data_IF_455461973328
#
_entry.id   IF_455461973328
#
_cell.length_a   1.000
_cell.length_b   1.000
_cell.length_c   1.000
_cell.angle_alpha   90.00
_cell.angle_beta   90.00
_cell.angle_gamma   90.00
#
_symmetry.space_group_name_H-M   'P 1'
#
loop_
_entity.id
_entity.type
_entity.pdbx_description
1 polymer ?
#
# COMPACT_ATOMS: atom_id res chain seq x y z
N UNK A 1 25.81 0.22 -14.30
CA UNK A 1 26.94 1.01 -14.84
C UNK A 1 26.55 1.66 -15.23
N UNK A 2 26.33 2.02 -16.75
CA UNK A 2 26.53 3.02 -17.54
C UNK A 2 25.40 4.30 -17.12
N UNK A 3 24.54 4.46 -16.19
CA UNK A 3 23.51 5.30 -16.13
C UNK A 3 24.62 5.97 -14.55
N UNK A 4 24.82 5.61 -13.74
CA UNK A 4 25.49 5.59 -12.91
C UNK A 4 26.87 6.15 -12.75
N UNK A 5 27.86 5.93 -13.96
CA UNK A 5 28.69 6.26 -14.90
C UNK A 5 28.52 7.58 -15.14
N UNK A 6 27.92 7.82 -15.83
CA UNK A 6 27.20 9.11 -16.93
C UNK A 6 26.86 10.22 -15.98
N UNK A 7 26.15 9.76 -14.78
CA UNK A 7 25.82 10.31 -13.57
C UNK A 7 26.87 11.13 -12.84
N UNK A 8 27.90 10.39 -12.31
CA UNK A 8 29.36 10.91 -11.72
C UNK A 8 30.32 11.45 -12.76
N UNK A 9 30.06 11.34 -13.96
CA UNK A 9 31.31 11.95 -15.28
C UNK A 9 29.65 13.51 -15.21
N UNK A 10 28.84 13.55 -15.15
CA UNK A 10 27.85 14.64 -15.38
C UNK A 10 27.89 15.55 -13.91
N UNK A 11 28.36 15.39 -12.74
CA UNK A 11 28.27 15.83 -11.53
C UNK A 11 29.84 16.27 -11.30
N UNK A 12 31.18 15.84 -11.74
CA UNK A 12 32.48 15.72 -12.21
C UNK A 12 32.64 16.82 -13.20
N UNK A 13 32.43 16.95 -14.23
CA UNK A 13 32.82 17.84 -15.21
C UNK A 13 32.06 19.15 -15.17
N UNK A 14 30.51 18.95 -14.17
CA UNK A 14 29.83 20.27 -14.71
C UNK A 14 29.58 21.37 -13.66
N UNK A 15 30.91 20.97 -12.74
CA UNK A 15 31.13 21.76 -11.43
C UNK A 15 31.05 21.41 -10.05
N UNK A 16 32.04 20.89 -9.38
CA UNK A 16 32.25 20.97 -7.65
C UNK A 16 32.17 19.33 -7.36
N UNK A 17 33.16 18.78 -7.55
CA UNK A 17 34.04 17.55 -7.67
C UNK A 17 35.34 17.77 -7.18
N UNK A 18 35.70 17.42 -6.13
CA UNK A 18 37.13 17.10 -5.82
C UNK A 18 38.19 16.77 -7.04
N UNK A 19 39.15 17.42 -7.52
CA UNK A 19 39.98 17.21 -8.37
C UNK A 19 40.69 15.79 -8.61
N UNK A 20 40.67 15.01 -7.43
CA UNK A 20 40.79 13.47 -7.39
C UNK A 20 39.81 12.64 -8.08
N UNK A 21 38.69 13.14 -7.45
CA UNK A 21 37.59 12.39 -8.09
C UNK A 21 37.20 12.33 -9.41
N UNK A 22 37.95 13.55 -10.29
CA UNK A 22 37.10 13.84 -11.33
C UNK A 22 38.47 13.21 -12.49
N UNK A 23 39.90 12.70 -12.13
CA UNK A 23 40.71 12.01 -12.77
C UNK A 23 40.47 10.70 -12.30
N UNK A 24 39.62 9.92 -11.69
CA UNK A 24 39.43 8.97 -11.15
C UNK A 24 38.29 8.61 -12.23
N UNK A 25 37.32 9.14 -12.69
CA UNK A 25 36.46 9.34 -13.66
C UNK A 25 36.87 9.46 -15.24
N UNK A 26 37.70 10.31 -15.25
CA UNK A 26 38.51 10.33 -16.46
C UNK A 26 39.00 9.03 -17.02
N UNK A 27 39.97 8.52 -16.07
CA UNK A 27 40.54 7.57 -16.31
C UNK A 27 39.46 6.21 -16.79
N UNK A 28 38.19 5.91 -15.95
CA UNK A 28 37.21 4.88 -15.72
C UNK A 28 37.15 5.19 -17.18
N UNK A 29 36.28 6.43 -17.79
CA UNK A 29 35.74 6.43 -19.10
C UNK A 29 36.96 6.34 -19.79
N UNK A 30 37.97 6.73 -19.88
CA UNK A 30 39.04 6.28 -21.21
C UNK A 30 39.12 4.65 -21.03
N UNK A 31 39.17 4.29 -20.20
CA UNK A 31 39.06 2.31 -20.09
C UNK A 31 38.06 1.72 -20.68
N UNK A 32 36.94 2.29 -20.93
CA UNK A 32 35.32 2.25 -21.24
C UNK A 32 35.46 1.36 -23.09
N UNK A 33 34.88 0.86 -23.85
CA UNK A 33 34.51 0.46 -25.15
C UNK A 33 34.49 1.61 -25.92
N UNK A 34 34.41 1.32 -27.17
CA UNK A 34 34.34 2.83 -27.73
C UNK A 34 32.57 2.77 -27.89
N UNK A 35 31.97 1.60 -27.72
CA UNK A 35 30.29 1.65 -28.08
C UNK A 35 29.55 1.94 -26.80
N UNK A 36 30.15 2.07 -25.93
CA UNK A 36 30.08 2.95 -24.27
C UNK A 36 30.46 4.32 -24.20
N UNK A 37 31.49 4.30 -24.77
CA UNK A 37 31.82 5.87 -24.54
C UNK A 37 30.87 6.44 -25.71
N UNK A 38 30.69 6.59 -26.73
CA UNK A 38 29.68 6.79 -27.79
C UNK A 38 28.42 7.30 -26.88
N UNK A 39 28.01 6.41 -26.68
CA UNK A 39 26.74 6.17 -25.51
C UNK A 39 26.34 7.26 -24.50
N UNK A 40 27.93 7.28 -23.69
CA UNK A 40 28.05 8.14 -22.86
C UNK A 40 28.04 9.63 -23.14
N UNK A 41 28.70 9.90 -24.76
CA UNK A 41 29.16 11.04 -25.04
C UNK A 41 27.45 11.44 -25.59
N UNK A 42 26.58 10.77 -26.17
CA UNK A 42 25.01 11.05 -26.57
C UNK A 42 24.58 11.48 -25.34
N UNK A 43 24.28 10.64 -24.37
CA UNK A 43 23.29 10.89 -23.29
C UNK A 43 24.19 12.28 -22.34
N UNK A 44 25.43 12.64 -22.55
CA UNK A 44 26.37 14.17 -22.24
C UNK A 44 25.40 14.94 -22.83
N UNK A 45 25.25 15.29 -24.29
CA UNK A 45 25.20 16.30 -25.22
C UNK A 45 23.60 17.01 -25.16
N UNK A 46 22.70 15.50 -24.64
CA UNK A 46 21.46 15.49 -24.34
C UNK A 46 21.27 16.29 -23.10
N UNK A 47 21.94 16.21 -22.08
CA UNK A 47 22.15 17.17 -20.89
C UNK A 47 22.60 18.47 -20.92
N UNK A 48 23.33 18.24 -21.83
CA UNK A 48 23.98 19.83 -21.88
C UNK A 48 23.09 20.85 -22.53
N UNK A 49 22.28 20.50 -23.27
CA UNK A 49 21.19 21.17 -24.19
C UNK A 49 20.00 21.13 -23.31
N UNK A 50 19.81 21.24 -22.30
CA UNK A 50 18.82 21.16 -21.15
C UNK A 50 18.75 22.86 -20.51
N UNK A 51 17.93 23.67 -20.71
CA UNK A 51 17.79 25.07 -19.78
C UNK A 51 18.65 24.60 -18.51
N UNK A 52 19.27 25.84 -18.51
CA UNK A 52 20.24 25.74 -17.09
C UNK A 52 19.68 25.58 -15.87
N UNK A 53 18.23 26.33 -15.40
CA UNK A 53 17.70 25.66 -14.30
C UNK A 53 17.29 24.58 -14.07
N UNK A 54 17.21 23.81 -15.31
CA UNK A 54 16.53 22.49 -15.29
C UNK A 54 17.55 21.40 -14.85
N UNK A 55 18.98 21.58 -15.75
CA UNK A 55 20.39 21.06 -15.54
C UNK A 55 20.86 21.48 -13.68
N UNK A 56 20.24 22.46 -13.38
CA UNK A 56 20.53 22.67 -11.92
C UNK A 56 20.08 21.91 -10.75
N UNK A 57 18.47 21.63 -11.11
CA UNK A 57 17.47 20.67 -10.04
C UNK A 57 17.98 19.51 -11.13
N UNK A 58 18.65 18.94 -11.82
CA UNK A 58 19.04 17.54 -12.54
C UNK A 58 20.34 16.96 -10.85
N UNK A 59 21.56 18.21 -11.48
CA UNK A 59 22.44 17.89 -10.27
C UNK A 59 22.12 17.58 -8.98
N UNK A 60 21.53 18.48 -8.39
CA UNK A 60 20.93 18.78 -7.46
C UNK A 60 20.38 17.09 -6.82
N UNK A 61 19.58 16.28 -7.52
CA UNK A 61 18.60 15.62 -7.59
C UNK A 61 19.84 14.45 -7.33
N UNK A 62 20.93 14.45 -8.56
CA UNK A 62 21.69 13.49 -8.81
C UNK A 62 22.84 13.42 -7.07
N UNK A 63 22.75 14.26 -6.94
CA UNK A 63 23.90 14.80 -5.68
C UNK A 63 23.05 13.88 -4.60
N UNK A 64 21.48 14.24 -4.26
CA UNK A 64 21.15 13.88 -3.30
C UNK A 64 20.94 12.26 -3.50
N UNK A 65 20.64 11.53 -4.71
CA UNK A 65 20.74 10.58 -4.83
C UNK A 65 22.13 9.80 -4.37
N UNK A 66 23.22 10.41 -4.77
CA UNK A 66 24.54 9.98 -4.45
C UNK A 66 25.07 9.78 -3.01
N UNK A 67 24.26 10.79 -2.02
CA UNK A 67 24.00 11.04 -0.39
C UNK A 67 23.65 9.79 0.20
N UNK A 68 22.44 9.07 -0.60
CA UNK A 68 21.44 7.87 0.31
C UNK A 68 22.48 7.06 0.16
N UNK A 69 22.14 6.22 1.18
CA UNK A 69 22.03 4.56 1.36
C UNK A 69 21.96 3.90 0.40
N UNK A 70 22.94 2.61 0.43
CA UNK A 70 23.28 2.02 -0.63
C UNK A 70 21.82 0.86 -1.09
N UNK A 71 21.51 0.82 0.26
CA UNK A 71 19.91 0.05 0.39
C UNK A 71 18.73 0.97 -0.30
N UNK A 72 18.95 2.10 0.29
CA UNK A 72 17.39 3.23 -0.45
C UNK A 72 18.02 3.28 -1.81
N UNK A 73 18.90 3.13 -2.51
CA UNK A 73 19.37 3.45 -3.72
C UNK A 73 18.74 2.06 -4.17
N UNK A 74 18.83 0.78 -3.84
CA UNK A 74 18.41 -0.21 -4.54
C UNK A 74 16.69 0.00 -4.59
N UNK A 75 16.55 0.35 -3.46
CA UNK A 75 14.85 0.30 -3.30
C UNK A 75 14.29 1.71 -4.31
N UNK A 76 14.84 2.76 -4.53
CA UNK A 76 14.61 3.41 -5.36
C UNK A 76 14.74 2.83 -7.30
N UNK A 77 15.83 2.17 -7.06
CA UNK A 77 16.14 1.68 -8.61
C UNK A 77 14.87 0.50 -9.04
N UNK A 78 14.38 -0.29 -7.87
CA UNK A 78 13.57 -1.24 -7.95
C UNK A 78 11.89 -0.57 -8.44
N UNK A 79 11.44 0.63 -7.44
CA UNK A 79 10.37 1.70 -7.88
C UNK A 79 10.67 1.74 -9.12
N UNK A 80 11.87 2.64 -9.45
CA UNK A 80 11.86 3.09 -11.41
C UNK A 80 12.01 2.29 -12.12
N UNK A 81 12.78 0.51 -12.03
CA UNK A 81 12.09 -0.10 -13.03
C UNK A 81 10.30 -0.71 -12.62
N UNK A 82 10.03 -0.99 -11.69
CA UNK A 82 8.93 -1.17 -11.85
C UNK A 82 7.89 0.13 -12.06
N UNK A 83 8.24 1.62 -12.38
CA UNK A 83 7.95 2.39 -13.06
C UNK A 83 7.57 2.34 -14.61
N UNK A 84 8.73 2.27 -14.87
CA UNK A 84 9.04 1.62 -16.59
C UNK A 84 7.92 0.59 -17.00
N UNK A 85 8.07 -0.54 -16.16
CA UNK A 85 7.48 -1.75 -16.97
C UNK A 85 6.03 -1.18 -16.82
N UNK A 86 5.34 -0.75 -16.54
CA UNK A 86 3.81 -0.16 -15.83
C UNK A 86 3.76 1.04 -16.68
N UNK A 87 4.71 1.81 -17.25
CA UNK A 87 5.24 3.04 -18.47
C UNK A 87 4.81 2.16 -19.66
N UNK A 88 5.24 0.95 -19.65
CA UNK A 88 5.08 0.63 -21.30
C UNK A 88 3.90 -0.44 -21.10
N UNK A 89 3.51 -1.00 -20.27
CA UNK A 89 2.52 -1.59 -20.28
C UNK A 89 1.43 -0.58 -20.68
N UNK A 90 0.88 0.52 -20.16
CA UNK A 90 -0.09 1.27 -20.12
C UNK A 90 0.18 1.92 -21.64
N UNK A 91 1.75 1.89 -22.68
CA UNK A 91 1.85 2.56 -23.73
C UNK A 91 1.67 1.34 -24.53
N UNK A 92 1.58 0.12 -24.26
CA UNK A 92 1.09 -0.80 -25.17
C UNK A 92 -0.83 -0.95 -25.15
N UNK A 93 -0.87 -0.60 -24.25
CA UNK A 93 -2.44 -0.35 -24.00
C UNK A 93 -3.25 0.96 -24.99
N UNK A 94 -2.31 1.57 -25.47
CA UNK A 94 -2.93 2.98 -25.97
C UNK A 94 -3.43 2.36 -28.05
N UNK A 95 -4.21 3.10 -28.33
CA UNK A 95 -4.16 3.16 -29.79
C UNK A 95 -3.22 3.72 -30.42
N UNK A 96 -3.07 2.26 -31.70
CA UNK A 96 -2.02 2.96 -32.16
C UNK A 96 -1.67 4.47 -32.96
N UNK A 97 -1.99 5.28 -33.22
CA UNK A 97 -1.92 6.74 -33.61
C UNK A 97 -1.86 7.35 -32.52
N UNK A 98 -1.78 7.25 -31.01
CA UNK A 98 -1.63 7.92 -29.73
C UNK A 98 -0.24 7.50 -29.58
N UNK A 99 -0.02 6.27 -29.91
CA UNK A 99 1.46 5.81 -29.39
C UNK A 99 2.30 6.18 -30.41
N UNK A 100 1.93 6.17 -31.68
CA UNK A 100 3.00 6.77 -33.07
C UNK A 100 3.51 8.12 -32.58
N UNK A 101 1.77 9.43 -31.77
CA UNK A 101 2.57 10.48 -31.85
C UNK A 101 3.22 11.06 -30.69
N UNK A 102 2.91 10.18 -29.37
CA UNK A 102 3.84 9.91 -28.69
C UNK A 102 5.38 10.06 -28.47
N UNK A 103 5.94 9.04 -29.74
CA UNK A 103 6.73 8.70 -30.20
C UNK A 103 7.68 9.47 -31.31
N UNK A 104 7.09 10.73 -31.84
CA UNK A 104 7.54 11.59 -32.47
C UNK A 104 7.39 12.56 -31.30
N UNK A 105 6.90 12.82 -30.31
CA UNK A 105 7.50 14.11 -29.45
C UNK A 105 9.05 14.29 -29.05
N UNK A 106 9.43 15.23 -28.23
CA UNK A 106 10.73 15.30 -27.73
C UNK A 106 10.70 14.51 -26.34
N UNK A 107 11.68 13.79 -25.87
CA UNK A 107 11.79 13.12 -24.74
C UNK A 107 10.93 13.91 -23.26
N UNK A 108 11.19 15.22 -23.13
CA UNK A 108 10.27 15.63 -21.73
C UNK A 108 8.84 15.77 -22.31
N UNK A 109 8.57 16.22 -23.45
CA UNK A 109 6.89 16.63 -23.66
C UNK A 109 7.00 15.27 -23.60
N UNK A 110 6.94 14.61 -24.35
CA UNK A 110 6.48 12.58 -23.88
C UNK A 110 6.46 12.05 -22.85
N UNK A 111 7.11 12.54 -22.07
CA UNK A 111 7.26 12.55 -20.42
C UNK A 111 5.88 12.81 -19.61
N UNK A 112 5.83 14.20 -19.98
CA UNK A 112 4.45 15.45 -19.59
C UNK A 112 3.30 14.85 -20.44
N UNK A 113 3.36 14.38 -20.86
CA UNK A 113 1.56 13.39 -22.03
C UNK A 113 1.40 12.56 -21.04
N UNK A 114 2.71 11.86 -21.27
CA UNK A 114 2.55 10.40 -20.28
C UNK A 114 2.43 10.01 -18.76
N UNK A 115 2.73 11.39 -18.06
CA UNK A 115 2.43 12.03 -17.05
C UNK A 115 0.75 11.99 -16.76
N UNK A 116 0.32 12.79 -18.17
CA UNK A 116 -1.31 12.91 -18.05
C UNK A 116 -2.04 11.98 -17.93
N UNK A 117 -1.71 10.80 -18.64
CA UNK A 117 -2.37 9.18 -19.32
C UNK A 117 -2.43 8.64 -17.94
N UNK A 118 -1.12 8.87 -17.41
CA UNK A 118 -0.80 8.23 -16.02
C UNK A 118 -1.82 8.55 -15.20
N UNK A 119 -2.06 10.05 -14.53
CA UNK A 119 -2.69 10.16 -13.66
C UNK A 119 -4.34 10.16 -14.12
N UNK A 120 -4.90 10.31 -15.51
CA UNK A 120 -5.85 9.72 -15.74
C UNK A 120 -6.52 8.16 -15.59
N UNK A 121 -5.38 7.44 -15.63
CA UNK A 121 -6.09 5.87 -15.42
C UNK A 121 -5.71 5.61 -14.20
N UNK A 122 -4.79 6.17 -13.16
CA UNK A 122 -5.10 6.33 -11.79
C UNK A 122 -6.55 6.75 -10.88
N UNK A 123 -6.96 8.02 -11.81
CA UNK A 123 -7.97 8.58 -11.20
C UNK A 123 -9.15 7.73 -11.44
N UNK A 124 -9.25 6.97 -12.91
CA UNK A 124 -10.39 5.87 -13.07
C UNK A 124 -10.60 4.43 -12.17
N UNK A 125 -8.90 4.17 -11.84
CA UNK A 125 -8.84 3.40 -10.69
C UNK A 125 -9.04 3.78 -9.19
N UNK A 126 -8.45 5.00 -8.71
CA UNK A 126 -8.84 5.27 -7.37
C UNK A 126 -10.74 5.81 -7.22
N UNK A 127 -11.37 6.57 -8.13
CA UNK A 127 -12.55 7.35 -7.88
C UNK A 127 -13.55 6.05 -7.19
N UNK A 128 -13.44 4.82 -8.28
CA UNK A 128 -14.54 4.04 -7.48
C UNK A 128 -14.48 3.22 -6.00
N UNK A 129 -13.34 3.61 -5.39
CA UNK A 129 -12.42 2.32 -4.41
C UNK A 129 -12.85 3.66 -3.15
N UNK A 130 -13.53 4.75 -3.87
CA UNK A 130 -13.72 6.10 -2.68
C UNK A 130 -15.15 5.58 -1.81
N UNK A 131 -15.91 4.47 -2.07
CA UNK A 131 -16.92 4.04 -2.05
C UNK A 131 -16.48 3.13 -0.78
N UNK A 132 -15.17 3.15 -0.40
CA UNK A 132 -14.82 1.88 0.54
C UNK A 132 -14.44 2.58 1.71
N UNK A 133 -14.39 3.94 1.70
CA UNK A 133 -14.32 4.81 2.88
C UNK A 133 -15.42 5.17 3.23
N UNK A 134 -14.95 5.42 5.02
CA UNK A 134 -16.65 6.50 5.82
C UNK A 134 -16.99 7.01 4.95
N UNK A 135 -18.29 7.53 5.50
CA UNK A 135 -18.97 8.98 4.72
C UNK A 135 -18.54 10.19 4.67
N UNK A 136 -17.78 10.29 5.98
CA UNK A 136 -17.15 12.23 5.71
C UNK A 136 -15.90 12.08 5.02
N UNK A 137 -14.82 10.84 5.23
CA UNK A 137 -13.98 10.77 4.09
C UNK A 137 -14.15 10.46 2.46
N UNK A 138 -15.16 10.21 2.07
CA UNK A 138 -16.01 10.08 0.71
C UNK A 138 -16.39 11.44 0.38
N UNK A 139 -17.03 12.14 1.42
CA UNK A 139 -17.15 13.51 1.09
C UNK A 139 -16.14 14.46 0.91
N UNK A 140 -15.36 14.20 1.59
CA UNK A 140 -13.71 15.27 1.54
C UNK A 140 -13.50 14.64 0.31
N UNK A 141 -13.11 13.35 -0.11
CA UNK A 141 -12.18 13.15 -1.35
C UNK A 141 -13.15 13.50 -2.61
N UNK A 142 -14.52 13.22 -2.41
CA UNK A 142 -15.24 13.80 -3.73
C UNK A 142 -14.97 15.02 -4.08
N UNK A 143 -14.85 15.97 -3.01
CA UNK A 143 -14.99 17.35 -3.47
C UNK A 143 -13.50 18.09 -3.81
N UNK A 144 -12.11 16.90 -3.61
CA UNK A 144 -10.91 17.39 -4.01
C UNK A 144 -10.43 17.73 -5.63
N UNK A 145 -9.93 18.58 -6.29
CA UNK A 145 -9.55 18.87 -7.56
C UNK A 145 -9.00 17.89 -7.87
N UNK A 146 -8.34 17.43 -8.77
CA UNK A 146 -8.34 15.84 -9.63
C UNK A 146 -6.34 15.65 -9.06
N UNK A 147 -5.62 16.85 -8.91
CA UNK A 147 -4.60 16.77 -8.69
C UNK A 147 -4.36 16.32 -7.18
N UNK A 148 -5.15 17.23 -6.62
CA UNK A 148 -5.35 16.91 -5.02
C UNK A 148 -5.84 15.81 -4.71
N UNK A 149 -7.06 15.11 -4.96
CA UNK A 149 -7.20 14.03 -4.55
C UNK A 149 -6.31 12.76 -5.32
N UNK A 150 -5.42 12.51 -6.28
CA UNK A 150 -4.75 11.29 -6.30
C UNK A 150 -3.84 11.76 -5.47
N UNK A 151 -3.07 12.96 -4.77
CA UNK A 151 -2.36 13.00 -3.62
C UNK A 151 -2.69 12.32 -2.66
N UNK A 152 -3.61 13.13 -1.85
CA UNK A 152 -4.45 12.62 -0.59
C UNK A 152 -5.03 10.71 -0.80
N UNK A 153 -6.00 10.38 -1.93
CA UNK A 153 -5.77 9.33 -2.06
C UNK A 153 -4.47 8.13 -1.60
N UNK A 154 -3.76 8.15 -2.41
CA UNK A 154 -1.90 7.97 -2.32
C UNK A 154 -1.67 7.86 -0.65
N UNK A 155 -1.65 9.11 -0.10
CA UNK A 155 -1.31 9.41 1.25
C UNK A 155 -2.28 8.70 2.23
N UNK A 156 -4.44 8.46 2.04
CA UNK A 156 -4.71 7.49 2.71
C UNK A 156 -4.87 6.15 2.45
N UNK A 157 -4.52 5.62 1.79
CA UNK A 157 -3.82 3.94 0.93
C UNK A 157 -3.02 3.99 2.11
N UNK A 158 -1.72 4.40 2.36
CA UNK A 158 -0.63 3.92 2.95
C UNK A 158 -0.91 4.04 4.03
N UNK A 159 -1.51 5.36 4.92
CA UNK A 159 -2.17 4.97 6.32
C UNK A 159 -2.79 3.82 6.78
N UNK A 160 -3.51 3.16 5.56
CA UNK A 160 -4.67 2.36 5.78
C UNK A 160 -3.61 1.19 5.68
N UNK A 161 -2.78 1.19 5.09
CA UNK A 161 -1.71 0.00 4.89
C UNK A 161 -1.01 -0.12 5.97
N UNK A 162 -0.46 0.79 6.63
CA UNK A 162 0.07 0.82 7.99
C UNK A 162 -0.49 0.40 9.02
N UNK A 163 -1.75 0.89 9.31
CA UNK A 163 -2.74 0.28 10.07
C UNK A 163 -3.32 -0.63 10.26
N UNK A 164 -3.62 -1.74 9.01
CA UNK A 164 -4.60 -3.08 8.60
C UNK A 164 -2.85 -3.39 8.75
N UNK A 165 -1.29 -3.36 8.92
CA UNK A 165 -0.81 -4.39 8.66
C UNK A 165 -0.73 -4.06 10.90
N UNK A 166 -0.30 -3.22 11.29
CA UNK A 166 0.13 -2.78 12.41
C UNK A 166 -1.29 -3.66 13.34
N UNK A 167 -2.55 -3.49 12.95
CA UNK A 167 -3.29 -3.95 13.42
C UNK A 167 -3.36 -5.71 13.34
N UNK A 168 -3.13 -6.09 11.67
CA UNK A 168 -3.05 -7.58 11.92
C UNK A 168 -2.14 -8.25 13.04
N UNK A 169 -0.96 -7.69 12.97
CA UNK A 169 0.54 -7.99 13.98
C UNK A 169 -0.32 -8.35 15.17
N UNK A 170 -0.95 -6.79 16.02
CA UNK A 170 -1.65 -6.76 17.20
C UNK A 170 -2.57 -7.83 17.50
N UNK A 171 -3.48 -8.45 16.56
CA UNK A 171 -4.42 -9.23 17.01
C UNK A 171 -4.17 -11.24 16.62
N UNK A 172 -2.47 -11.03 16.68
CA UNK A 172 -1.58 -12.43 16.88
C UNK A 172 -1.61 -12.38 18.08
N UNK A 173 -1.43 -13.99 18.65
CA UNK A 173 -0.88 -14.21 20.18
C UNK A 173 0.53 -13.86 20.10
N UNK A 174 1.24 -13.83 21.28
CA UNK A 174 2.33 -13.09 20.91
C UNK A 174 4.17 -14.10 20.75
N UNK A 175 3.65 -15.70 21.13
CA UNK A 175 4.73 -16.56 20.32
C UNK A 175 4.75 -16.47 18.97
N UNK A 176 3.64 -16.29 18.45
CA UNK A 176 3.19 -15.98 16.81
C UNK A 176 3.77 -14.21 16.08
N UNK A 177 3.54 -13.90 17.02
CA UNK A 177 4.56 -12.18 16.60
C UNK A 177 5.78 -12.73 16.64
N UNK A 178 6.36 -12.73 17.57
CA UNK A 178 8.02 -13.24 17.46
C UNK A 178 8.43 -14.25 16.59
N UNK A 179 7.81 -15.25 16.17
CA UNK A 179 7.99 -15.98 14.85
C UNK A 179 7.90 -14.92 13.86
N UNK A 180 7.00 -14.48 13.68
CA UNK A 180 7.04 -13.76 12.12
C UNK A 180 7.94 -12.60 12.30
N UNK A 181 8.34 -11.95 13.48
CA UNK A 181 9.47 -11.12 13.74
C UNK A 181 10.83 -11.82 13.14
N UNK A 182 11.30 -13.37 13.71
CA UNK A 182 12.41 -14.02 12.98
C UNK A 182 12.33 -14.09 11.94
N UNK A 183 11.11 -14.69 11.03
CA UNK A 183 10.92 -14.71 10.05
C UNK A 183 10.93 -13.44 8.71
N UNK A 184 10.75 -12.49 9.64
CA UNK A 184 10.89 -11.29 8.72
C UNK A 184 9.86 -10.96 7.92
N UNK A 185 8.48 -11.52 8.03
CA UNK A 185 7.44 -11.54 7.68
C UNK A 185 6.84 -10.52 6.76
N UNK A 186 6.90 -9.71 5.67
CA UNK A 186 6.17 -8.81 5.58
C UNK A 186 4.85 -8.39 6.13
N UNK A 187 4.59 -7.58 6.57
CA UNK A 187 3.08 -7.24 7.14
C UNK A 187 1.89 -7.53 5.88
N UNK A 188 2.40 -7.04 4.52
CA UNK A 188 1.42 -6.96 3.81
C UNK A 188 0.93 -8.84 3.27
N UNK A 189 2.43 -9.73 3.49
CA UNK A 189 2.12 -11.04 3.46
C UNK A 189 1.12 -11.69 4.34
N UNK A 190 1.23 -11.14 5.58
CA UNK A 190 0.03 -11.84 6.19
C UNK A 190 -1.13 -10.95 5.90
N UNK A 191 -1.35 -10.00 5.95
CA UNK A 191 -2.70 -9.86 5.23
C UNK A 191 -3.26 -10.73 4.33
N UNK A 192 -1.99 -10.97 3.16
CA UNK A 192 -2.50 -12.11 2.48
C UNK A 192 -3.45 -13.35 2.28
N UNK A 193 -2.61 -13.72 3.60
CA UNK A 193 -2.77 -15.18 4.36
C UNK A 193 -4.22 -14.68 4.95
N UNK A 194 -4.42 -13.63 5.38
CA UNK A 194 -6.10 -13.83 6.26
C UNK A 194 -6.93 -13.44 5.28
N UNK A 195 -6.53 -12.78 4.14
CA UNK A 195 -7.72 -12.48 3.38
C UNK A 195 -9.19 -13.57 3.00
N UNK A 196 -8.59 -15.32 2.42
CA UNK A 196 -9.51 -15.80 2.51
C UNK A 196 -10.75 -16.08 3.65
N UNK A 197 -10.06 -16.62 4.70
CA UNK A 197 -10.83 -16.24 5.83
C UNK A 197 -11.92 -15.07 6.13
N UNK A 198 -10.96 -14.01 5.69
CA UNK A 198 -12.06 -12.46 5.75
C UNK A 198 -12.64 -12.09 4.88
N UNK A 199 -12.74 -13.02 3.80
CA UNK A 199 -14.03 -12.85 2.87
C UNK A 199 -14.95 -14.23 3.00
N UNK A 200 -14.36 -14.92 3.43
CA UNK A 200 -15.89 -15.73 4.30
C UNK A 200 -16.28 -15.33 4.71
N UNK A 201 -15.88 -15.04 6.08
CA UNK A 201 -16.24 -14.11 7.41
C UNK A 201 -17.67 -12.75 6.90
N UNK A 202 -16.69 -12.13 5.81
CA UNK A 202 -18.02 -11.01 4.75
C UNK A 202 -18.89 -12.40 4.68
N UNK A 203 -18.95 -12.83 3.92
CA UNK A 203 -20.14 -13.45 3.47
C UNK A 203 -21.12 -14.22 3.80
N UNK A 204 -20.70 -15.10 4.93
CA UNK A 204 -21.86 -15.41 6.10
C UNK A 204 -22.23 -13.98 7.16
N UNK A 205 -21.75 -12.77 7.06
CA UNK A 205 -21.76 -12.09 7.90
C UNK A 205 -23.07 -10.71 6.43
N UNK A 206 -23.31 -11.77 5.31
CA UNK A 206 -24.32 -11.24 4.48
C UNK A 206 -23.69 -9.80 4.22
N UNK A 207 -22.32 -9.29 4.06
CA UNK A 207 -21.74 -8.04 3.31
C UNK A 207 -21.65 -7.98 1.79
N UNK A 208 -22.10 -8.88 1.29
CA UNK A 208 -22.50 -8.99 -0.36
C UNK A 208 -22.15 -7.89 -0.93
N UNK A 209 -22.82 -6.96 -0.61
CA UNK A 209 -22.34 -5.35 -1.36
C UNK A 209 -20.55 -4.76 -1.05
N UNK A 210 -20.48 -5.03 0.02
CA UNK A 210 -18.95 -5.06 0.27
C UNK A 210 -17.92 -5.52 -0.18
N UNK A 211 -17.82 -6.90 -0.12
CA UNK A 211 -17.50 -7.93 -0.74
C UNK A 211 -17.49 -7.97 -2.54
N UNK A 212 -18.90 -7.54 -3.16
CA UNK A 212 -18.25 -7.36 -4.72
C UNK A 212 -17.61 -5.77 -4.87
N UNK A 213 -17.67 -5.10 -4.17
CA UNK A 213 -16.44 -3.91 -4.24
C UNK A 213 -15.04 -4.11 -4.01
N UNK A 214 -15.01 -5.00 -2.96
CA UNK A 214 -13.30 -5.54 -2.42
C UNK A 214 -13.12 -6.06 -4.06
N UNK A 215 -14.23 -6.91 -4.74
CA UNK A 215 -13.46 -8.38 -5.38
C UNK A 215 -12.98 -7.50 -6.56
N UNK A 216 -13.51 -5.97 -6.78
CA UNK A 216 -13.02 -5.25 -8.50
C UNK A 216 -11.86 -4.48 -7.64
N UNK A 217 -11.53 -4.24 -6.22
CA UNK A 217 -10.35 -3.40 -5.72
C UNK A 217 -9.32 -3.77 -6.58
N UNK A 218 -8.02 -3.53 -6.61
CA UNK A 218 -6.73 -3.82 -6.89
C UNK A 218 -5.94 -4.42 -5.63
N UNK A 219 -5.41 -4.98 -5.77
CA UNK A 219 -4.82 -6.33 -4.89
C UNK A 219 -4.55 -5.54 -3.75
N UNK A 220 -3.83 -4.85 -3.25
CA UNK A 220 -3.26 -4.29 -2.56
C UNK A 220 -4.51 -3.90 -1.47
N UNK A 221 -5.60 -3.07 -2.26
CA UNK A 221 -6.40 -2.09 -1.99
C UNK A 221 -7.56 -3.08 -1.01
N UNK A 222 -7.97 -4.38 -1.83
CA UNK A 222 -8.75 -5.36 -1.59
C UNK A 222 -7.88 -5.96 0.02
N UNK A 223 -7.01 -6.13 0.07
CA UNK A 223 -6.15 -6.85 1.18
C UNK A 223 -6.28 -5.74 2.17
N UNK A 224 -6.35 -4.44 2.20
CA UNK A 224 -6.15 -3.48 3.23
C UNK A 224 -7.57 -3.33 3.63
N UNK A 225 -8.21 -3.22 2.86
CA UNK A 225 -9.64 -2.79 3.22
C UNK A 225 -10.29 -3.98 3.46
N UNK A 226 -10.31 -5.02 2.79
CA UNK A 226 -11.05 -6.43 3.84
C UNK A 226 -10.40 -6.40 4.98
N UNK A 227 -9.33 -6.26 5.27
CA UNK A 227 -8.51 -6.21 7.04
C UNK A 227 -9.22 -5.18 7.56
N UNK A 228 -9.55 -3.85 7.43
CA UNK A 228 -10.14 -2.74 8.33
C UNK A 228 -11.54 -3.01 8.49
N UNK A 229 -12.26 -3.38 7.19
CA UNK A 229 -13.54 -3.57 7.91
C UNK A 229 -13.83 -5.18 8.45
N UNK A 230 -12.87 -6.07 8.50
CA UNK A 230 -12.98 -7.06 9.68
C UNK A 230 -12.97 -6.82 11.14
N UNK A 231 -11.81 -5.67 10.91
CA UNK A 231 -11.57 -5.39 12.80
C UNK A 231 -12.39 -4.23 12.95
N UNK A 232 -13.59 -3.74 11.98
CA UNK A 232 -14.58 -2.93 12.38
C UNK A 232 -15.55 -3.82 13.09
N UNK A 233 -15.64 -4.76 11.90
CA UNK A 233 -16.94 -6.18 12.58
C UNK A 233 -16.56 -6.59 13.86
N UNK A 234 -15.54 -7.27 13.73
CA UNK A 234 -15.24 -7.71 14.84
C UNK A 234 -15.29 -7.04 16.50
N UNK A 235 -14.54 -5.73 16.35
CA UNK A 235 -15.15 -4.85 17.42
C UNK A 235 -16.73 -4.35 17.72
N UNK A 236 -17.37 -4.29 16.77
CA UNK A 236 -19.22 -4.26 17.01
C UNK A 236 -19.45 -5.30 17.89
N UNK A 237 -19.30 -6.31 16.79
CA UNK A 237 -19.69 -7.87 17.11
C UNK A 237 -19.41 -7.58 18.60
N UNK A 238 -18.39 -7.79 19.02
CA UNK A 238 -17.73 -7.81 20.19
C UNK A 238 -18.31 -7.08 21.52
N UNK A 239 -18.73 -5.73 21.21
CA UNK A 239 -19.32 -4.43 21.91
C UNK A 239 -20.56 -4.83 22.47
N UNK A 240 -21.45 -5.12 20.71
CA UNK A 240 -23.02 -5.53 21.24
C UNK A 240 -22.69 -7.26 21.76
N UNK A 241 -22.03 -8.01 21.53
CA UNK A 241 -22.10 -9.13 22.38
C UNK A 241 -21.85 -9.70 23.73
N UNK A 242 -20.78 -8.29 24.37
CA UNK A 242 -20.50 -7.40 25.84
C UNK A 242 -21.82 -7.48 25.91
N UNK A 243 -22.29 -6.51 25.37
CA UNK A 243 -23.97 -5.74 26.01
C UNK A 243 -24.85 -6.52 26.36
N UNK A 244 -25.05 -8.08 25.56
CA UNK A 244 -26.01 -9.05 25.81
C UNK A 244 -25.51 -9.79 26.93
N UNK A 245 -24.42 -10.18 27.20
CA UNK A 245 -23.98 -10.89 28.16
C UNK A 245 -24.13 -10.39 29.07
N UNK A 246 -24.23 -8.81 29.53
CA UNK A 246 -24.59 -8.08 30.21
C UNK A 246 -26.02 -8.14 31.05
N UNK A 247 -26.50 -8.59 30.54
CA UNK A 247 -28.46 -8.96 30.16
C UNK A 247 -28.73 -9.72 30.85
N UNK A 248 -27.46 -10.90 30.62
CA UNK A 248 -28.17 -11.92 31.32
C UNK A 248 -27.50 -12.14 32.80
N UNK A 249 -28.16 -13.47 33.33
CA UNK A 249 -28.00 -14.31 34.41
C UNK A 249 -26.19 -14.71 34.49
N UNK A 250 -25.41 -14.72 35.78
CA UNK A 250 -24.14 -15.09 35.80
C UNK A 250 -23.76 -16.30 35.12
N UNK A 251 -24.33 -17.15 35.65
CA UNK A 251 -24.70 -18.59 35.49
C UNK A 251 -24.29 -19.09 33.89
N UNK A 252 -25.18 -17.87 33.43
CA UNK A 252 -25.53 -17.86 31.60
C UNK A 252 -24.61 -17.62 31.05
N UNK A 253 -23.38 -16.47 31.62
CA UNK A 253 -22.73 -15.68 30.46
C UNK A 253 -21.85 -16.52 30.02
N UNK A 254 -21.02 -16.79 30.96
CA UNK A 254 -19.62 -18.11 30.38
C UNK A 254 -20.41 -19.11 29.05
N UNK A 255 -21.68 -19.51 29.46
CA UNK A 255 -22.30 -20.72 28.48
C UNK A 255 -22.56 -20.09 27.04
N UNK A 256 -22.79 -19.16 26.90
CA UNK A 256 -23.64 -17.97 25.80
C UNK A 256 -22.48 -18.13 25.23
N UNK A 257 -20.98 -17.28 25.84
CA UNK A 257 -19.57 -17.33 25.00
C UNK A 257 -19.16 -18.74 24.55
N UNK A 258 -19.54 -19.71 25.15
CA UNK A 258 -18.52 -20.66 25.02
C UNK A 258 -19.56 -21.55 23.96
N UNK A 259 -20.48 -21.76 24.13
CA UNK A 259 -21.37 -21.82 22.67
C UNK A 259 -21.18 -21.21 21.82
N UNK A 260 -21.57 -20.29 21.48
CA UNK A 260 -21.67 -19.35 20.64
C UNK A 260 -20.11 -19.14 19.79
N UNK A 261 -19.05 -18.90 20.64
CA UNK A 261 -17.97 -18.32 20.07
C UNK A 261 -16.31 -19.83 19.87
N UNK A 262 -16.68 -20.49 20.80
CA UNK A 262 -15.65 -21.83 20.88
C UNK A 262 -16.19 -22.76 19.97
N UNK A 263 -17.86 -23.40 20.65
CA UNK A 263 -18.15 -24.42 19.57
C UNK A 263 -19.13 -24.16 18.52
N UNK A 264 -19.53 -23.10 18.21
CA UNK A 264 -19.97 -22.15 17.17
C UNK A 264 -21.63 -22.63 16.75
N UNK A 265 -22.37 -23.18 18.31
CA UNK A 265 -23.52 -23.37 18.11
C UNK A 265 -24.37 -21.93 18.34
N UNK A 266 -25.54 -22.03 17.96
CA UNK A 266 -26.43 -21.25 18.32
C UNK A 266 -26.98 -21.28 19.62
N UNK A 267 -27.35 -19.84 20.09
CA UNK A 267 -27.55 -20.15 21.16
C UNK A 267 -29.27 -19.17 21.61
N UNK A 268 -30.18 -19.43 21.74
CA UNK A 268 -31.86 -19.07 21.37
C UNK A 268 -31.89 -18.18 22.08
N UNK A 269 -32.97 -16.82 22.21
CA UNK A 269 -32.95 -15.63 22.09
C UNK A 269 -31.72 -14.57 22.19
N UNK A 270 -30.85 -14.74 20.90
CA UNK A 270 -29.57 -14.01 20.40
C UNK A 270 -30.60 -13.18 19.77
N UNK A 271 -29.67 -11.49 20.05
CA UNK A 271 -30.39 -10.40 18.94
C UNK A 271 -30.39 -10.87 17.95
N UNK A 272 -30.81 -10.32 16.49
CA UNK A 272 -30.54 -10.96 14.77
C UNK A 272 -29.49 -10.57 14.50
N UNK A 273 -28.58 -9.70 15.21
CA UNK A 273 -27.41 -9.13 14.62
C UNK A 273 -25.87 -10.18 14.82
N UNK A 274 -26.53 -10.96 16.29
CA UNK A 274 -25.15 -12.15 16.58
C UNK A 274 -25.40 -13.69 16.32
N UNK A 275 -26.85 -13.87 15.76
CA UNK A 275 -27.31 -15.16 15.11
C UNK A 275 -26.26 -15.99 14.02
N UNK A 276 -26.05 -14.97 13.23
CA UNK A 276 -25.10 -15.20 12.20
C UNK A 276 -23.52 -15.50 12.87
N UNK A 277 -23.13 -15.11 13.72
CA UNK A 277 -22.17 -15.49 14.38
C UNK A 277 -21.42 -17.04 14.64
N UNK A 278 -21.97 -17.60 15.19
CA UNK A 278 -22.12 -18.97 15.22
C UNK A 278 -21.58 -19.56 14.12
N UNK A 279 -21.90 -18.61 12.79
CA UNK A 279 -21.84 -19.48 11.39
C UNK A 279 -20.05 -18.97 11.22
N UNK A 280 -19.35 -18.37 12.08
CA UNK A 280 -18.15 -17.53 10.96
C UNK A 280 -16.99 -19.11 11.53
N UNK A 281 -16.12 -18.42 10.50
CA UNK A 281 -15.13 -20.16 10.74
C UNK A 281 -14.90 -19.71 12.04
N UNK A 282 -13.83 -21.18 12.42
CA UNK A 282 -13.29 -21.14 14.01
C UNK A 282 -12.83 -19.76 14.42
N UNK A 283 -11.31 -20.26 13.47
CA UNK A 283 -10.77 -18.54 13.70
C UNK A 283 -11.23 -17.18 14.02
N UNK A 284 -12.27 -17.31 13.02
CA UNK A 284 -12.31 -15.76 12.60
C UNK A 284 -13.67 -15.52 14.66
N UNK A 285 -14.51 -16.26 14.77
CA UNK A 285 -14.42 -16.99 16.73
C UNK A 285 -13.24 -16.59 17.50
N UNK A 286 -12.55 -16.99 16.76
CA UNK A 286 -11.47 -16.94 18.06
C UNK A 286 -11.30 -16.04 18.35
N UNK A 287 -10.86 -14.80 16.81
CA UNK A 287 -10.64 -13.42 16.85
C UNK A 287 -11.40 -12.33 17.80
N UNK A 288 -12.77 -12.78 17.48
CA UNK A 288 -13.85 -11.61 18.47
C UNK A 288 -14.02 -12.50 19.74
N UNK A 289 -13.92 -13.49 20.12
CA UNK A 289 -13.57 -14.20 21.76
C UNK A 289 -12.27 -13.12 22.62
N UNK A 290 -11.03 -13.52 21.60
CA UNK A 290 -9.71 -12.58 22.08
C UNK A 290 -10.08 -10.89 22.66
N UNK A 291 -10.64 -10.32 21.64
CA UNK A 291 -10.96 -9.09 21.72
C UNK A 291 -12.18 -9.27 23.19
N UNK A 292 -12.87 -9.77 23.42
CA UNK A 292 -14.01 -9.50 24.58
C UNK A 292 -13.22 -10.01 25.92
N UNK A 293 -12.49 -10.79 26.04
CA UNK A 293 -11.60 -11.06 26.68
C UNK A 293 -10.27 -10.13 27.04
N UNK A 294 -10.33 -9.68 26.49
CA UNK A 294 -9.30 -8.27 26.45
C UNK A 294 -10.25 -7.32 26.68
N UNK A 295 -11.66 -6.89 27.09
CA UNK A 295 -11.81 -5.71 27.62
C UNK A 295 -12.01 -6.02 29.17
N UNK A 296 -11.74 -4.69 29.77
CA UNK A 296 -11.67 -4.48 31.39
C UNK A 296 -12.93 -4.97 31.92
N UNK A 297 -12.97 -5.70 32.81
CA UNK A 297 -14.08 -6.07 33.42
C UNK A 297 -14.75 -4.76 33.48
N UNK A 298 -15.97 -4.89 34.16
CA UNK A 298 -16.65 -3.63 33.93
C UNK A 298 -16.17 -2.79 35.59
N UNK A 299 -16.22 -1.47 35.43
CA UNK A 299 -15.44 -0.85 37.43
C UNK A 299 -16.05 -1.24 38.32
N UNK A 300 -15.56 -1.94 39.38
CA UNK A 300 -16.16 -2.63 40.92
C UNK A 300 -16.80 -1.20 41.11
N UNK A 301 -17.83 -1.77 41.60
CA UNK A 301 -18.73 -0.44 42.33
C UNK A 301 -17.97 0.06 43.91
N UNK A 302 -17.65 0.62 43.64
CA UNK A 302 -17.48 1.20 44.92
C UNK A 302 -17.99 1.14 46.11
N UNK A 303 -17.09 0.50 47.09
CA UNK A 303 -17.90 0.18 48.32
C UNK A 303 -17.36 1.56 49.31
#
# INVERSE_FOLDING_TARGET
>A
MVRAFVATLFVALLGVADTSQTRDVIRRFLALPARKKAEVLAKWRLIKGMPKERRRRLIERLRRWLRERRCRRRALLVRWRRWRALRRRLLQQLPYQKRVALLRLPPWQRNAELAKIFNNHLLKVYRPLVYLFRKEQRKRLAALPRRRFLFEMRRLLRRHLSLACGMAQRSLPPRMREELERKKVRGIRLLAMRLPRHEKALGVLKKGRLLALLKHAPTTVRLVETELAWQRIKRGTAEHLSSYIATLPLQKRSAVVKRLLEEGKGVDGLPAELRDVALLPYEARREILLFIKRAPAPPRSPR
#
